data_IF_876133821358
#
_entry.id   IF_876133821358
#
_cell.length_a   1.000
_cell.length_b   1.000
_cell.length_c   1.000
_cell.angle_alpha   90.00
_cell.angle_beta   90.00
_cell.angle_gamma   90.00
#
_symmetry.space_group_name_H-M   'P 1'
#
loop_
_entity.id
_entity.type
_entity.pdbx_description
1 polymer ?
#
# COMPACT_ATOMS: atom_id res chain seq x y z
N UNK A 1 -6.72 -24.80 7.72
CA UNK A 1 -7.93 -25.30 8.18
C UNK A 1 -8.67 -24.79 8.86
N UNK A 2 -10.46 -25.12 8.73
CA UNK A 2 -11.45 -24.99 9.11
C UNK A 2 -13.10 -26.45 9.15
N UNK A 3 -13.50 -25.57 10.70
CA UNK A 3 -14.32 -26.63 11.00
C UNK A 3 -15.93 -25.80 10.40
N UNK A 4 -16.44 -26.17 9.74
CA UNK A 4 -17.96 -25.97 9.35
C UNK A 4 -18.86 -27.00 9.54
N UNK A 5 -19.87 -26.23 10.32
CA UNK A 5 -21.30 -26.92 10.13
C UNK A 5 -22.11 -27.03 9.24
N UNK A 6 -22.66 -28.07 9.03
CA UNK A 6 -23.60 -28.21 7.78
C UNK A 6 -24.21 -27.41 7.17
N UNK A 7 -24.96 -25.93 8.14
CA UNK A 7 -25.35 -25.34 7.60
C UNK A 7 -24.26 -23.79 7.22
N UNK A 8 -23.13 -24.37 6.88
CA UNK A 8 -22.23 -23.43 6.44
C UNK A 8 -21.52 -22.42 7.41
N UNK A 9 -21.76 -22.36 8.98
CA UNK A 9 -21.57 -21.75 9.79
C UNK A 9 -19.64 -22.03 9.92
N UNK A 10 -18.84 -21.08 10.09
CA UNK A 10 -17.20 -21.58 10.25
C UNK A 10 -16.95 -21.68 11.61
N UNK A 11 -17.11 -23.02 12.61
CA UNK A 11 -17.10 -23.32 14.18
C UNK A 11 -15.36 -23.30 14.53
N UNK A 12 -14.63 -23.29 13.70
CA UNK A 12 -13.02 -22.89 14.32
C UNK A 12 -12.23 -22.96 12.59
N UNK A 13 -11.35 -21.34 13.20
CA UNK A 13 -9.94 -21.86 12.30
C UNK A 13 -8.84 -21.75 12.11
N UNK A 14 -7.74 -21.90 12.03
CA UNK A 14 -6.39 -21.95 11.84
C UNK A 14 -5.84 -22.15 11.11
N UNK A 15 -4.83 -20.79 10.84
CA UNK A 15 -3.81 -20.40 9.78
C UNK A 15 -2.35 -20.98 10.24
N UNK A 16 -1.77 -21.50 9.39
CA UNK A 16 -0.36 -22.18 9.69
C UNK A 16 0.32 -21.45 8.50
N UNK A 17 1.85 -21.27 9.32
CA UNK A 17 2.76 -20.92 8.40
C UNK A 17 3.03 -21.93 7.53
N UNK A 18 3.29 -21.87 6.05
CA UNK A 18 3.24 -22.46 5.17
C UNK A 18 4.63 -23.71 5.26
N UNK A 19 6.12 -22.64 5.51
CA UNK A 19 6.88 -23.45 5.96
C UNK A 19 7.43 -24.09 7.14
N UNK A 20 6.74 -23.90 8.28
CA UNK A 20 7.50 -24.42 9.62
C UNK A 20 5.50 -25.01 10.28
N UNK A 21 4.68 -24.92 9.76
CA UNK A 21 3.19 -25.89 9.57
C UNK A 21 3.32 -25.30 10.81
N UNK A 22 4.00 -24.25 11.72
CA UNK A 22 3.20 -23.21 12.94
C UNK A 22 2.16 -22.81 12.85
N UNK A 23 1.52 -22.63 13.90
CA UNK A 23 -0.14 -21.82 13.73
C UNK A 23 0.80 -20.16 13.69
N UNK A 24 0.06 -19.60 12.83
CA UNK A 24 0.40 -17.93 12.99
C UNK A 24 -1.06 -17.44 13.15
N UNK A 25 -2.78 -17.83 13.30
CA UNK A 25 -3.69 -17.40 13.82
C UNK A 25 -4.88 -18.77 13.62
N UNK A 26 -5.28 -18.57 15.24
CA UNK A 26 -6.26 -19.75 15.63
C UNK A 26 -7.69 -18.41 15.99
N UNK A 27 -8.80 -18.96 15.43
CA UNK A 27 -10.01 -18.30 16.24
C UNK A 27 -11.47 -20.06 16.48
N UNK A 28 -11.68 -20.13 17.58
CA UNK A 28 -13.03 -20.75 17.61
C UNK A 28 -14.26 -20.06 18.30
N UNK A 29 -15.10 -20.54 17.47
CA UNK A 29 -16.45 -19.62 18.41
C UNK A 29 -16.46 -20.09 19.58
N UNK A 30 -16.55 -19.02 20.90
CA UNK A 30 -17.28 -19.44 21.92
C UNK A 30 -18.83 -19.46 22.31
N UNK A 31 -19.17 -19.06 21.20
CA UNK A 31 -20.60 -19.14 21.01
C UNK A 31 -21.58 -19.03 19.20
N UNK A 32 -22.42 -20.19 19.36
CA UNK A 32 -23.23 -20.06 18.12
C UNK A 32 -24.42 -19.28 18.49
N UNK A 33 -25.11 -18.49 17.95
CA UNK A 33 -26.43 -18.44 17.98
C UNK A 33 -27.21 -18.53 16.81
N UNK A 34 -28.34 -19.13 16.55
CA UNK A 34 -28.87 -19.16 14.95
C UNK A 34 -30.58 -18.62 15.15
N UNK A 35 -30.18 -17.41 14.82
CA UNK A 35 -31.21 -16.00 14.52
C UNK A 35 -31.00 -15.21 13.31
N UNK A 36 -32.18 -14.79 12.42
CA UNK A 36 -32.15 -13.58 11.76
C UNK A 36 -31.00 -12.59 11.71
N UNK A 37 -29.97 -12.42 10.88
CA UNK A 37 -29.19 -10.81 11.25
C UNK A 37 -29.84 -10.13 10.54
N UNK A 38 -30.26 -8.69 10.62
CA UNK A 38 -30.41 -7.65 9.88
C UNK A 38 -29.25 -7.86 8.73
N UNK A 39 -29.16 -6.74 7.74
CA UNK A 39 -28.74 -6.44 6.42
C UNK A 39 -27.59 -5.27 7.24
N UNK A 40 -28.25 -4.60 8.23
CA UNK A 40 -26.86 -3.45 8.98
C UNK A 40 -26.22 -4.09 9.37
N UNK A 41 -25.97 -5.67 10.19
CA UNK A 41 -25.40 -6.01 11.46
C UNK A 41 -24.48 -6.74 10.46
N UNK A 42 -25.08 -7.34 9.27
CA UNK A 42 -23.95 -7.86 7.92
C UNK A 42 -23.09 -6.54 7.46
N UNK A 43 -23.66 -5.69 7.27
CA UNK A 43 -22.65 -4.84 6.51
C UNK A 43 -21.57 -4.24 7.08
N UNK A 44 -20.46 -3.62 6.31
CA UNK A 44 -19.61 -3.33 6.70
C UNK A 44 -19.88 -1.58 7.79
N UNK A 45 -19.04 -1.05 8.61
CA UNK A 45 -19.49 0.27 9.33
C UNK A 45 -19.36 1.78 8.04
N UNK A 46 -20.59 2.55 8.25
CA UNK A 46 -20.76 3.37 7.21
C UNK A 46 -19.61 4.33 7.49
N UNK A 47 -19.03 4.16 8.71
CA UNK A 47 -18.05 5.15 9.42
C UNK A 47 -16.73 5.32 8.77
N UNK A 48 -16.60 3.95 8.61
CA UNK A 48 -15.11 3.42 7.69
C UNK A 48 -14.84 4.23 6.15
N UNK A 49 -15.93 4.57 5.50
CA UNK A 49 -15.95 4.99 4.65
C UNK A 49 -15.62 6.87 4.56
N UNK A 50 -16.02 7.44 5.39
CA UNK A 50 -15.76 8.93 6.18
C UNK A 50 -13.90 8.92 5.80
N UNK A 51 -13.14 8.16 5.99
CA UNK A 51 -12.18 8.03 6.43
C UNK A 51 -10.76 9.29 6.94
N UNK A 52 -10.86 9.44 8.26
CA UNK A 52 -9.96 10.70 8.58
C UNK A 52 -8.77 10.49 7.89
N UNK A 53 -7.95 11.44 7.38
CA UNK A 53 -6.73 12.09 7.12
C UNK A 53 -6.12 12.94 8.28
N UNK A 54 -5.54 12.06 9.02
CA UNK A 54 -4.71 13.12 9.95
C UNK A 54 -3.15 13.77 8.77
N UNK A 55 -3.52 14.62 9.45
CA UNK A 55 -2.48 15.79 8.54
C UNK A 55 -1.52 16.35 9.58
N UNK A 56 -0.33 14.83 10.72
CA UNK A 56 0.22 14.85 11.70
C UNK A 56 1.40 15.55 11.06
N UNK A 57 1.22 16.26 10.76
CA UNK A 57 2.81 17.11 10.62
C UNK A 57 3.32 17.63 11.39
N UNK A 58 2.83 18.67 12.30
CA UNK A 58 2.84 19.19 13.54
C UNK A 58 3.33 17.98 14.95
N UNK A 59 3.34 16.72 14.82
CA UNK A 59 3.45 15.91 15.90
C UNK A 59 4.31 14.30 15.51
N UNK A 60 4.98 14.49 13.97
CA UNK A 60 5.69 13.57 13.63
C UNK A 60 7.10 13.70 14.14
N UNK A 61 7.80 12.90 14.82
CA UNK A 61 9.42 13.76 15.14
C UNK A 61 9.83 13.53 13.96
N UNK A 62 10.89 15.36 14.24
CA UNK A 62 11.54 15.24 13.13
C UNK A 62 12.53 14.63 12.42
N UNK A 63 11.97 13.97 11.51
CA UNK A 63 12.96 12.85 10.58
C UNK A 63 13.15 13.41 9.31
N UNK A 64 14.56 13.56 9.31
CA UNK A 64 15.03 13.73 7.65
C UNK A 64 14.43 14.87 6.88
N UNK A 65 15.24 15.72 6.00
CA UNK A 65 14.97 17.13 5.21
C UNK A 65 13.34 16.48 4.56
N UNK A 66 12.33 17.83 5.38
CA UNK A 66 11.20 17.94 4.59
C UNK A 66 11.18 16.80 3.40
N UNK A 67 11.00 15.89 3.10
CA UNK A 67 10.64 15.42 1.67
C UNK A 67 9.44 16.47 1.01
N UNK A 68 10.10 16.71 0.01
CA UNK A 68 9.09 18.12 -0.75
C UNK A 68 7.85 16.75 -1.55
N UNK A 69 7.22 17.72 -1.40
CA UNK A 69 5.53 17.23 -2.07
C UNK A 69 5.65 17.00 -3.69
N UNK A 70 5.55 15.80 -4.14
CA UNK A 70 6.08 15.99 -5.26
C UNK A 70 4.78 14.63 -6.23
N UNK A 71 5.11 15.09 -7.60
CA UNK A 71 3.95 13.77 -8.46
C UNK A 71 5.00 13.83 -9.50
N UNK A 72 4.58 12.17 -9.40
CA UNK A 72 5.97 11.10 -10.49
C UNK A 72 5.11 10.40 -11.42
N UNK A 73 5.73 10.37 -12.70
CA UNK A 73 5.30 9.69 -13.71
C UNK A 73 5.82 8.70 -14.08
N UNK A 74 5.74 7.35 -13.52
CA UNK A 74 6.46 6.07 -14.37
C UNK A 74 5.48 5.42 -15.67
N UNK A 75 6.90 4.71 -16.25
CA UNK A 75 6.58 3.81 -17.28
C UNK A 75 6.71 2.58 -16.93
N UNK A 76 6.14 0.98 -16.86
CA UNK A 76 6.83 -0.36 -16.73
C UNK A 76 7.65 -0.65 -17.68
N UNK A 77 9.12 -0.44 -17.80
CA UNK A 77 10.15 -0.86 -18.92
C UNK A 77 9.90 -2.12 -19.12
N UNK A 78 9.57 -3.11 -18.44
CA UNK A 78 9.51 -4.57 -18.98
C UNK A 78 7.63 -5.20 -19.38
N UNK A 79 6.96 -3.80 -19.63
CA UNK A 79 5.93 -4.61 -19.80
C UNK A 79 5.23 -5.04 -21.12
N UNK A 80 4.52 -5.78 -21.91
CA UNK A 80 4.23 -6.75 -22.76
C UNK A 80 4.02 -5.78 -23.89
N UNK A 81 4.59 -5.84 -25.13
CA UNK A 81 4.42 -5.04 -26.15
C UNK A 81 2.58 -4.65 -26.54
N UNK A 82 2.51 -3.55 -26.57
CA UNK A 82 1.05 -3.01 -26.55
C UNK A 82 -0.20 -2.83 -25.07
N UNK A 83 0.86 -3.19 -24.49
CA UNK A 83 0.28 -3.34 -22.54
C UNK A 83 1.47 -1.71 -21.92
N UNK A 84 1.04 -0.64 -22.19
CA UNK A 84 1.11 0.38 -21.60
C UNK A 84 0.74 0.39 -20.16
N UNK A 85 2.06 0.21 -18.90
CA UNK A 85 1.08 0.44 -17.90
C UNK A 85 2.34 1.60 -17.19
N UNK A 86 1.53 2.61 -16.85
CA UNK A 86 1.13 3.92 -16.57
C UNK A 86 1.35 3.74 -14.81
N UNK A 87 2.33 4.25 -14.53
CA UNK A 87 1.83 4.51 -12.63
C UNK A 87 2.33 6.09 -12.38
N UNK A 88 1.38 6.54 -11.70
CA UNK A 88 1.39 8.03 -10.79
C UNK A 88 1.69 8.09 -9.43
N UNK A 89 2.35 8.39 -8.81
CA UNK A 89 2.84 8.50 -7.38
C UNK A 89 2.83 9.82 -6.94
N UNK A 90 1.72 10.40 -5.96
CA UNK A 90 1.95 11.92 -5.38
C UNK A 90 1.85 11.82 -4.19
N UNK A 91 2.89 12.68 -3.69
CA UNK A 91 3.26 12.91 -1.86
C UNK A 91 2.98 14.15 -1.34
N UNK A 92 2.49 13.76 -0.10
CA UNK A 92 2.05 15.03 0.90
C UNK A 92 2.24 14.91 2.22
N UNK A 93 3.27 14.86 2.44
CA UNK A 93 3.92 14.70 4.31
C UNK A 93 3.98 13.21 3.80
N UNK A 94 3.32 12.56 5.28
CA UNK A 94 3.33 11.15 5.80
C UNK A 94 2.21 10.30 4.45
N UNK A 95 1.66 10.96 3.45
CA UNK A 95 0.89 10.08 2.53
C UNK A 95 1.33 10.19 1.29
N UNK A 96 1.01 9.09 1.00
CA UNK A 96 1.05 8.65 -0.76
C UNK A 96 -0.03 8.11 -1.16
N UNK A 97 0.15 8.74 -2.65
CA UNK A 97 -1.23 8.00 -3.52
C UNK A 97 -0.49 7.23 -4.42
N UNK A 98 -0.83 6.14 -4.65
CA UNK A 98 -0.14 5.72 -6.32
C UNK A 98 -1.66 5.52 -6.94
N UNK A 99 -1.16 5.49 -8.38
CA UNK A 99 -2.42 5.08 -9.11
C UNK A 99 -1.65 3.94 -10.26
N UNK A 100 -1.60 2.90 -10.86
CA UNK A 100 -1.20 1.95 -11.85
C UNK A 100 -2.51 1.75 -12.67
N UNK A 101 -2.35 2.10 -14.31
CA UNK A 101 -3.19 1.70 -15.39
C UNK A 101 -2.68 0.54 -15.99
N UNK A 102 -3.21 -0.11 -16.99
CA UNK A 102 -3.00 -0.73 -18.01
C UNK A 102 -4.50 -1.42 -18.88
N UNK A 103 -4.71 -0.41 -19.77
CA UNK A 103 -5.74 -0.58 -20.70
C UNK A 103 -6.95 0.16 -19.53
N UNK A 104 -7.65 -1.14 -19.36
CA UNK A 104 -8.84 -0.61 -18.46
C UNK A 104 -8.71 -0.92 -17.50
N UNK A 105 -7.69 -1.86 -16.85
CA UNK A 105 -7.26 -2.31 -15.33
C UNK A 105 -6.60 -0.84 -14.45
N UNK A 106 -6.95 -0.60 -12.97
CA UNK A 106 -6.86 0.50 -13.06
C UNK A 106 -6.88 0.08 -11.05
N UNK A 107 -5.17 0.53 -10.62
CA UNK A 107 -5.43 -0.05 -8.93
C UNK A 107 -4.91 1.23 -8.63
N UNK A 108 -5.60 1.84 -7.30
CA UNK A 108 -5.42 3.04 -6.41
C UNK A 108 -4.72 1.83 -5.47
N UNK A 109 -3.99 2.52 -4.95
CA UNK A 109 -3.25 2.47 -3.29
C UNK A 109 -2.73 4.65 -2.66
N UNK A 110 -3.61 4.08 -1.36
CA UNK A 110 -3.26 5.23 -0.45
C UNK A 110 -2.69 4.76 0.81
N UNK A 111 -1.64 5.18 1.33
CA UNK A 111 -1.35 4.87 2.11
C UNK A 111 -0.76 6.12 3.32
N UNK A 112 -0.86 5.55 4.36
CA UNK A 112 0.19 6.78 5.27
C UNK A 112 1.50 6.05 5.49
N UNK A 113 2.62 6.92 5.12
CA UNK A 113 4.24 6.10 5.68
C UNK A 113 3.72 5.33 6.89
N UNK A 114 3.23 5.46 8.14
CA UNK A 114 3.27 5.11 9.55
C UNK A 114 1.97 3.98 9.46
N UNK A 115 1.28 3.39 9.05
CA UNK A 115 0.17 2.41 8.50
C UNK A 115 -1.07 2.63 9.53
N UNK A 116 -1.04 3.78 9.41
CA UNK A 116 -2.27 4.38 10.24
C UNK A 116 -3.36 4.03 9.22
N UNK A 117 -3.61 4.40 8.23
CA UNK A 117 -4.67 3.83 7.10
C UNK A 117 -4.00 3.32 5.75
N UNK A 118 -4.65 2.51 5.45
CA UNK A 118 -4.43 1.87 4.17
C UNK A 118 -5.61 1.58 3.46
N UNK A 119 -5.89 2.37 2.17
CA UNK A 119 -6.67 1.66 0.94
C UNK A 119 -5.95 1.21 -0.37
N UNK A 120 -7.21 0.43 -0.61
CA UNK A 120 -6.83 -0.38 -2.00
C UNK A 120 -7.72 -0.79 -2.88
N UNK A 121 -7.88 0.16 -4.03
CA UNK A 121 -8.91 0.05 -4.94
C UNK A 121 -8.70 -0.83 -6.47
N UNK A 122 -9.46 -1.56 -6.94
CA UNK A 122 -8.92 -2.25 -8.06
C UNK A 122 -10.34 -2.34 -8.78
N UNK A 123 -9.71 -2.32 -10.10
CA UNK A 123 -10.86 -2.91 -11.35
C UNK A 123 -10.49 -4.18 -11.92
N UNK A 124 -11.98 -4.86 -12.67
CA UNK A 124 -10.95 -6.07 -13.76
C UNK A 124 -10.96 -5.26 -14.50
N UNK A 125 -10.77 -6.11 -15.71
CA UNK A 125 -10.20 -5.82 -17.13
C UNK A 125 -11.05 -5.23 -18.17
N UNK A 126 -12.28 -5.55 -17.65
CA UNK A 126 -13.73 -4.71 -17.98
C UNK A 126 -12.94 -3.16 -18.10
N UNK A 127 -13.13 -2.74 -16.19
CA UNK A 127 -12.89 -1.44 -16.17
C UNK A 127 -13.99 -1.62 -14.88
N UNK A 128 -14.74 -2.66 -14.70
CA UNK A 128 -15.83 -2.24 -13.94
C UNK A 128 -15.17 -2.38 -12.58
N UNK A 129 -15.42 -2.07 -11.52
CA UNK A 129 -15.15 -1.90 -10.00
C UNK A 129 -14.92 -3.67 -9.30
N UNK A 130 -13.96 -3.83 -8.63
CA UNK A 130 -13.47 -4.92 -8.65
C UNK A 130 -13.71 -5.36 -7.13
N UNK A 131 -13.34 -3.94 -6.21
CA UNK A 131 -12.73 -4.10 -4.83
C UNK A 131 -12.31 -2.82 -4.14
N UNK A 132 -12.80 -2.70 -3.07
CA UNK A 132 -11.99 -1.86 -2.41
C UNK A 132 -11.49 -2.79 -0.55
N UNK A 133 -10.45 -2.22 -0.44
CA UNK A 133 -10.02 -2.52 1.10
C UNK A 133 -9.70 -1.40 1.91
N UNK A 134 -10.17 -1.50 2.81
CA UNK A 134 -9.65 -0.39 3.80
C UNK A 134 -9.12 -1.00 4.57
N UNK A 135 -7.74 -0.25 5.56
CA UNK A 135 -7.61 -1.03 6.27
C UNK A 135 -7.22 0.38 7.34
N UNK A 136 -8.12 0.10 8.49
CA UNK A 136 -7.75 1.69 9.61
C UNK A 136 -6.96 1.00 11.14
N UNK A 137 -5.99 1.38 11.30
CA UNK A 137 -5.27 1.10 12.33
C UNK A 137 -5.47 2.35 13.77
N UNK A 138 -6.15 1.64 14.64
CA UNK A 138 -6.04 2.71 15.65
C UNK A 138 -5.39 2.10 16.95
N UNK A 139 -4.10 2.75 16.99
CA UNK A 139 -2.95 2.15 17.51
C UNK A 139 -2.50 3.04 19.00
N UNK A 140 -2.23 2.52 19.75
CA UNK A 140 -1.84 2.07 21.51
C UNK A 140 -0.46 2.92 21.52
N UNK A 141 -0.20 3.81 22.07
CA UNK A 141 1.22 4.59 22.56
C UNK A 141 2.47 3.30 22.01
N UNK A 142 2.25 2.02 23.18
CA UNK A 142 3.25 1.58 23.30
C UNK A 142 3.19 0.78 21.68
N UNK A 143 2.58 0.58 21.07
CA UNK A 143 2.67 0.22 19.17
C UNK A 143 3.31 0.69 18.66
N UNK A 144 2.67 2.25 18.66
CA UNK A 144 3.99 3.22 17.93
C UNK A 144 5.52 3.58 18.71
N UNK A 145 5.50 2.70 19.88
CA UNK A 145 6.97 2.84 20.41
C UNK A 145 7.83 2.13 19.81
N UNK A 146 7.00 0.91 19.69
CA UNK A 146 7.51 -0.37 19.15
C UNK A 146 7.61 -0.15 17.46
N UNK A 147 7.58 0.18 16.71
CA UNK A 147 7.36 0.92 15.37
C UNK A 147 8.12 1.82 14.94
N UNK A 148 8.10 2.81 15.81
CA UNK A 148 9.30 4.10 15.92
C UNK A 148 10.73 3.15 15.88
N UNK A 149 10.86 2.62 16.82
CA UNK A 149 12.32 1.31 17.04
C UNK A 149 12.44 0.39 15.60
N UNK A 150 11.16 0.03 15.85
CA UNK A 150 11.79 -0.99 14.17
C UNK A 150 11.63 -0.25 13.02
N UNK A 151 11.57 1.22 13.20
CA UNK A 151 11.94 1.71 11.57
C UNK A 151 13.01 2.11 11.20
N UNK A 152 14.45 1.84 11.93
CA UNK A 152 15.43 2.18 12.17
C UNK A 152 16.52 1.10 10.84
N UNK A 153 15.72 -0.62 11.55
CA UNK A 153 15.79 -1.56 11.19
C UNK A 153 15.48 -1.31 9.38
N UNK A 154 14.69 -0.94 8.96
CA UNK A 154 13.75 -1.13 8.03
C UNK A 154 14.17 0.28 6.77
N UNK A 155 15.16 1.00 7.31
CA UNK A 155 15.33 2.17 6.68
C UNK A 155 16.80 1.38 5.29
N UNK A 156 16.02 2.50 4.44
CA UNK A 156 17.20 2.12 2.97
C UNK A 156 18.34 1.69 3.14
N UNK A 157 19.13 0.65 2.37
CA UNK A 157 20.60 0.80 2.59
C UNK A 157 21.46 0.67 1.52
N UNK A 158 22.17 1.39 0.87
CA UNK A 158 22.93 1.43 -0.65
C UNK A 158 23.15 0.28 -0.76
N UNK A 159 23.02 0.03 -2.07
CA UNK A 159 23.41 -1.22 -2.86
C UNK A 159 25.12 -1.22 -2.55
N UNK A 160 25.12 -2.52 -3.06
CA UNK A 160 26.77 -2.85 -2.93
C UNK A 160 27.00 -3.69 -3.74
N UNK A 161 27.96 -3.18 -5.17
CA UNK A 161 28.78 -1.82 -5.11
C UNK A 161 27.49 -0.54 -5.34
N UNK A 162 27.63 0.92 -4.78
CA UNK A 162 27.24 1.72 -4.82
C UNK A 162 26.87 1.80 -6.35
N UNK A 163 26.14 2.50 -6.85
CA UNK A 163 25.70 2.49 -7.82
C UNK A 163 24.73 3.69 -8.34
N UNK A 164 25.21 4.88 -9.36
CA UNK A 164 24.64 5.63 -9.41
C UNK A 164 23.83 5.48 -10.73
N UNK A 165 22.63 6.56 -11.13
CA UNK A 165 22.04 6.68 -12.44
C UNK A 165 21.57 8.09 -12.32
N UNK A 166 21.41 8.50 -13.87
CA UNK A 166 21.16 9.20 -14.50
C UNK A 166 19.12 9.46 -14.92
N UNK A 167 18.42 10.15 -14.66
CA UNK A 167 16.86 10.20 -14.69
C UNK A 167 16.29 11.50 -15.22
N UNK A 168 16.23 12.04 -16.02
CA UNK A 168 15.06 12.83 -16.08
C UNK A 168 16.11 14.11 -15.92
N UNK A 169 17.48 13.96 -16.46
CA UNK A 169 18.51 14.76 -16.25
C UNK A 169 19.20 15.01 -14.39
N UNK A 170 17.99 14.33 -13.70
CA UNK A 170 18.82 14.02 -12.19
C UNK A 170 19.64 12.91 -11.61
N UNK A 171 20.61 13.12 -10.97
CA UNK A 171 21.28 12.02 -10.40
C UNK A 171 20.69 11.25 -9.38
N UNK A 172 20.58 10.36 -9.22
CA UNK A 172 20.02 9.02 -8.03
C UNK A 172 21.00 7.75 -7.92
N UNK A 173 20.66 7.68 -6.38
CA UNK A 173 21.68 6.50 -6.13
C UNK A 173 20.38 5.13 -5.88
N UNK A 174 21.24 4.16 -5.88
CA UNK A 174 20.20 2.93 -5.74
C UNK A 174 20.59 2.14 -4.16
N UNK A 175 18.94 1.96 -3.87
CA UNK A 175 19.17 1.40 -2.65
C UNK A 175 18.45 0.13 -2.24
N UNK A 176 18.70 -0.52 -1.51
CA UNK A 176 18.03 -1.57 -0.88
C UNK A 176 17.02 -1.45 -0.27
N UNK A 177 14.87 -1.18 -0.33
CA UNK A 177 14.36 -1.11 0.57
C UNK A 177 14.12 -1.72 1.40
N UNK A 178 13.95 -3.33 1.04
CA UNK A 178 13.54 -4.41 1.46
C UNK A 178 15.23 -5.28 2.23
N UNK A 179 16.09 -4.64 2.69
CA UNK A 179 17.21 -5.43 3.10
C UNK A 179 16.80 -6.83 4.20
N UNK A 180 16.27 -6.15 5.07
CA UNK A 180 15.55 -7.77 6.03
C UNK A 180 14.55 -9.03 5.31
N UNK A 181 14.05 -8.50 4.25
CA UNK A 181 13.14 -9.95 3.85
C UNK A 181 14.11 -10.48 2.52
N UNK A 182 13.75 -11.71 3.12
CA UNK A 182 14.10 -13.27 2.33
C UNK A 182 12.92 -13.75 1.28
N UNK A 183 13.33 -13.65 -0.03
CA UNK A 183 12.68 -14.01 -1.21
C UNK A 183 11.88 -13.15 -1.79
N UNK A 184 11.79 -11.97 -1.38
CA UNK A 184 11.60 -10.61 -1.99
C UNK A 184 12.11 -9.51 -1.92
N UNK A 185 12.85 -8.71 -2.99
CA UNK A 185 13.70 -8.02 -2.78
C UNK A 185 13.29 -6.03 -3.83
N UNK A 186 12.90 -5.15 -3.09
CA UNK A 186 12.79 -3.78 -3.37
C UNK A 186 14.29 -2.97 -3.98
N UNK A 187 14.81 -2.61 -4.87
CA UNK A 187 15.73 -2.14 -4.62
C UNK A 187 15.06 0.01 -5.62
N UNK A 188 15.14 0.25 -5.41
CA UNK A 188 15.37 1.96 -6.01
C UNK A 188 16.35 2.92 -6.16
N UNK A 189 16.33 3.51 -7.11
CA UNK A 189 17.07 4.51 -7.32
C UNK A 189 16.28 5.90 -7.08
N UNK A 190 17.25 6.35 -5.81
CA UNK A 190 16.40 7.54 -4.96
C UNK A 190 17.80 8.76 -5.21
N UNK A 191 16.67 10.03 -5.29
CA UNK A 191 17.55 11.45 -5.60
C UNK A 191 17.55 12.00 -4.27
N UNK A 192 18.38 12.56 -3.94
CA UNK A 192 18.96 13.41 -2.84
C UNK A 192 17.54 14.01 -1.86
N UNK A 193 16.29 14.04 -2.18
CA UNK A 193 15.39 14.58 -1.62
C UNK A 193 14.36 13.17 -1.27
N UNK A 194 14.67 12.31 -1.88
CA UNK A 194 14.36 10.50 -1.80
C UNK A 194 13.13 10.11 -2.61
N UNK A 195 13.10 11.14 -3.78
CA UNK A 195 12.50 10.30 -4.92
C UNK A 195 12.74 9.33 -5.67
N UNK A 196 12.02 8.17 -5.60
CA UNK A 196 12.09 7.09 -6.39
C UNK A 196 11.96 7.32 -8.40
N UNK A 197 13.61 7.67 -8.92
CA UNK A 197 13.35 7.45 -10.20
C UNK A 197 13.20 6.50 -11.00
N UNK A 198 13.82 5.16 -10.37
CA UNK A 198 13.35 4.57 -10.78
C UNK A 198 13.21 3.15 -9.83
N UNK A 199 12.96 2.12 -10.11
CA UNK A 199 12.27 0.97 -8.65
C UNK A 199 12.01 -0.30 -9.76
N UNK A 200 13.31 -1.16 -9.36
CA UNK A 200 12.74 -2.88 -9.79
C UNK A 200 12.59 -3.58 -8.36
N UNK A 201 11.54 -3.99 -8.94
CA UNK A 201 10.96 -5.42 -8.23
C UNK A 201 11.35 -6.44 -8.55
N UNK A 202 12.24 -7.66 -7.59
CA UNK A 202 12.77 -9.33 -7.75
C UNK A 202 12.27 -9.90 -6.33
N UNK A 203 11.60 -11.23 -7.43
CA UNK A 203 11.21 -12.37 -6.92
C UNK A 203 12.40 -13.10 -6.85
N UNK A 204 12.50 -13.93 -5.80
CA UNK A 204 13.49 -14.96 -5.72
C UNK A 204 14.70 -14.83 -6.73
N UNK A 205 15.00 -14.02 -6.58
CA UNK A 205 16.71 -12.70 -7.39
C UNK A 205 16.00 -12.83 -8.74
N UNK A 206 15.02 -13.13 -9.18
CA UNK A 206 14.23 -12.94 -10.80
C UNK A 206 14.04 -11.56 -10.50
N UNK A 207 13.95 -10.28 -11.53
CA UNK A 207 13.71 -9.24 -12.18
C UNK A 207 11.98 -9.51 -12.24
N UNK A 208 10.75 -9.15 -11.62
CA UNK A 208 10.19 -9.63 -12.30
C UNK A 208 9.55 -8.14 -12.79
N UNK A 209 9.62 -6.68 -12.07
CA UNK A 209 9.04 -5.53 -12.28
C UNK A 209 10.09 -4.55 -12.53
N UNK A 210 10.49 -3.47 -13.62
CA UNK A 210 10.99 -2.40 -13.53
C UNK A 210 10.40 -1.15 -13.93
N UNK A 211 10.38 -0.05 -13.24
CA UNK A 211 9.69 1.52 -13.80
C UNK A 211 10.92 2.32 -13.65
N UNK A 212 10.87 3.17 -14.31
CA UNK A 212 11.57 4.35 -15.02
C UNK A 212 10.31 5.59 -14.58
N UNK A 213 10.75 6.19 -14.37
CA UNK A 213 10.23 7.60 -13.81
C UNK A 213 10.35 8.39 -15.29
N UNK A 214 9.72 8.99 -16.01
CA UNK A 214 8.96 9.72 -17.15
C UNK A 214 8.85 11.41 -17.09
N UNK A 215 7.93 11.50 -15.73
CA UNK A 215 7.87 12.59 -15.66
C UNK A 215 7.87 12.80 -14.16
N UNK A 216 8.60 14.09 -13.54
CA UNK A 216 8.40 14.42 -11.91
C UNK A 216 8.11 15.99 -12.26
N UNK A 217 7.42 16.47 -11.17
CA UNK A 217 7.52 17.83 -10.63
C UNK A 217 7.75 17.79 -9.05
N UNK A 218 7.81 18.64 -8.63
CA UNK A 218 8.19 18.98 -7.03
C UNK A 218 7.50 20.77 -7.12
N UNK A 219 6.10 20.22 -6.12
CA UNK A 219 5.52 21.32 -6.24
C UNK A 219 4.36 20.78 -4.76
N UNK A 220 3.72 22.05 -4.01
CA UNK A 220 2.89 21.36 -3.09
C UNK A 220 2.09 20.80 -3.34
N UNK A 221 1.18 19.74 -2.98
CA UNK A 221 0.22 18.84 -3.07
C UNK A 221 -0.85 19.22 -2.03
N UNK A 222 -1.83 18.94 -1.98
CA UNK A 222 -3.29 18.88 -1.32
C UNK A 222 -3.20 17.85 -0.73
N UNK A 223 -3.93 17.88 0.42
CA UNK A 223 -4.20 16.32 0.70
C UNK A 223 -5.50 16.10 -0.01
N UNK A 224 -6.58 16.77 -0.66
CA UNK A 224 -7.26 16.41 -1.69
C UNK A 224 -7.07 15.75 -2.89
N UNK A 225 -5.75 16.08 -3.30
CA UNK A 225 -5.11 15.52 -4.59
C UNK A 225 -4.24 14.21 -3.92
N UNK A 226 -4.33 13.71 -3.21
CA UNK A 226 -3.94 12.23 -2.43
C UNK A 226 -5.16 11.44 -2.03
N UNK A 227 -6.53 12.12 -1.75
CA UNK A 227 -7.54 11.23 -1.46
C UNK A 227 -8.27 10.33 -2.62
N UNK A 228 -8.36 9.08 -2.46
CA UNK A 228 -9.05 8.62 -3.76
C UNK A 228 -10.30 9.31 -4.18
N UNK A 229 -10.50 8.88 -5.39
CA UNK A 229 -11.70 9.54 -6.30
C UNK A 229 -12.75 9.79 -5.03
N UNK A 230 -13.93 10.97 -4.49
CA UNK A 230 -14.74 10.84 -3.56
C UNK A 230 -15.79 9.01 -3.82
N UNK A 231 -16.36 9.29 -4.96
CA UNK A 231 -17.25 8.22 -5.71
C UNK A 231 -17.05 6.84 -4.78
N UNK A 232 -15.32 6.80 -4.75
CA UNK A 232 -14.95 5.35 -4.62
C UNK A 232 -15.29 5.32 -3.09
N UNK A 233 -15.33 6.11 -2.14
CA UNK A 233 -15.38 6.22 -0.66
C UNK A 233 -16.97 6.34 -0.43
N UNK A 234 -17.94 6.13 -1.30
CA UNK A 234 -19.05 6.07 -1.19
C UNK A 234 -20.32 4.61 -0.96
N UNK A 235 -20.60 4.35 0.50
CA UNK A 235 -21.28 3.38 0.19
C UNK A 235 -22.02 2.49 -0.39
N UNK A 236 -22.60 4.08 -1.54
CA UNK A 236 -23.68 3.68 -2.10
C UNK A 236 -23.66 2.85 -3.49
N UNK A 237 -22.06 3.33 -3.77
CA UNK A 237 -21.64 2.51 -5.04
C UNK A 237 -21.24 0.48 -4.99
N UNK A 238 -21.25 0.41 -3.48
CA UNK A 238 -21.11 -0.63 -3.05
C UNK A 238 -21.89 -1.00 -2.83
N UNK A 239 -23.21 -0.91 -2.83
CA UNK A 239 -24.52 -1.57 -2.47
C UNK A 239 -24.74 -1.44 -0.50
N UNK A 240 -24.07 -0.86 -0.44
CA UNK A 240 -24.38 -0.21 1.61
C UNK A 240 -25.09 0.74 1.23
N UNK A 241 -25.68 0.61 1.78
CA UNK A 241 -27.63 1.54 2.28
C UNK A 241 -27.12 2.75 3.26
#
# INVERSE_FOLDING_TARGET
MSCVSDDGIELWQKSLKSSTREVTSSAEATQIERRPVSTEDARPPRSVFALNWPDDRDTLPLIAPEKSDYELVMEQTMSPPGREVIRTVRRHGPWEFTEETTGKLRTIHVIHDFGQVRSTYETDDSGARQSLWIDIRVRTPAEQERIDAHFWAALPRPLIPDRTDTVLGENCRWFDLMPAMAGGRTSSCLTKDGIALKERHFCDNSLTSEWTAIHITRHPITIDEIKPPAELLSPQIWAIE
#
